data_IF_953579525719
#
_entry.id   IF_953579525719
#
_cell.length_a   1.000
_cell.length_b   1.000
_cell.length_c   1.000
_cell.angle_alpha   90.00
_cell.angle_beta   90.00
_cell.angle_gamma   90.00
#
_symmetry.space_group_name_H-M   'P 1'
#
loop_
_entity.id
_entity.type
_entity.pdbx_description
1 polymer ?
#
# COMPACT_ATOMS: atom_id res chain seq x y z
N UNK A 1 -6.59 9.42 21.49
CA UNK A 1 -5.60 8.75 20.72
C UNK A 1 -5.62 10.50 19.43
N UNK A 2 -4.62 10.82 19.17
CA UNK A 2 -4.62 11.76 17.83
C UNK A 2 -4.01 11.21 16.57
N UNK A 3 -5.15 11.41 15.74
CA UNK A 3 -5.06 10.66 14.40
C UNK A 3 -4.33 11.20 13.55
N UNK A 4 -3.62 12.05 13.85
CA UNK A 4 -2.47 13.41 13.28
C UNK A 4 -0.98 12.36 13.22
N UNK A 5 -1.10 11.44 14.11
CA UNK A 5 0.15 10.40 14.22
C UNK A 5 0.05 9.32 13.33
N UNK A 6 -1.39 9.10 12.70
CA UNK A 6 -1.76 7.53 11.26
C UNK A 6 -1.24 8.48 10.22
N UNK A 7 -1.07 10.50 9.99
CA UNK A 7 -1.02 10.32 8.71
C UNK A 7 0.21 9.78 7.97
N UNK A 8 1.36 9.21 8.51
CA UNK A 8 1.92 8.13 7.69
C UNK A 8 1.64 7.61 7.24
N UNK A 9 1.13 6.36 7.89
CA UNK A 9 0.29 4.86 7.94
C UNK A 9 -0.60 5.12 6.32
N UNK A 10 -1.28 6.48 7.06
CA UNK A 10 -2.70 6.17 5.94
C UNK A 10 -2.45 6.69 4.29
N UNK A 11 -1.45 7.82 4.54
CA UNK A 11 -0.71 8.08 3.63
C UNK A 11 -0.13 6.80 2.50
N UNK A 12 0.64 5.96 3.13
CA UNK A 12 1.19 4.48 2.48
C UNK A 12 -0.30 3.55 2.20
N UNK A 13 -1.00 3.38 2.69
CA UNK A 13 -2.19 2.60 2.70
C UNK A 13 -2.90 3.20 1.21
N UNK A 14 -3.23 4.33 1.21
CA UNK A 14 -3.58 5.34 -0.25
C UNK A 14 -3.14 4.74 -1.38
N UNK A 15 -1.85 5.22 -1.20
CA UNK A 15 -0.53 4.93 -1.88
C UNK A 15 -0.42 3.44 -2.75
N UNK A 16 -0.14 2.44 -1.61
CA UNK A 16 -0.64 1.08 -1.46
C UNK A 16 -1.39 0.54 -2.61
N UNK A 17 -2.45 0.75 -2.07
CA UNK A 17 -4.26 0.59 -2.66
C UNK A 17 -4.49 1.06 -3.97
N UNK A 18 -3.45 2.26 -4.61
CA UNK A 18 -3.93 2.91 -5.45
C UNK A 18 -2.55 1.74 -6.68
N UNK A 19 -1.49 1.72 -6.57
CA UNK A 19 -0.66 0.84 -7.40
C UNK A 19 -1.40 -0.17 -7.17
N UNK A 20 -1.55 -1.48 -6.27
CA UNK A 20 -2.29 -2.50 -6.51
C UNK A 20 -3.67 -2.14 -7.89
N UNK A 21 -4.75 -1.02 -7.35
CA UNK A 21 -5.46 -1.27 -8.31
C UNK A 21 -4.66 -0.61 -9.94
N UNK A 22 -3.97 0.11 -9.81
CA UNK A 22 -3.31 0.25 -11.25
C UNK A 22 -2.98 -1.05 -11.82
N UNK A 23 -2.11 -1.54 -11.30
CA UNK A 23 -1.49 -2.86 -11.51
C UNK A 23 -2.61 -4.42 -11.92
N UNK A 24 -3.60 -4.35 -11.34
CA UNK A 24 -4.68 -5.47 -11.28
C UNK A 24 -5.37 -4.60 -12.91
N UNK A 25 -5.89 -2.90 -12.96
CA UNK A 25 -6.32 -3.01 -14.61
C UNK A 25 -5.49 -3.20 -15.39
N UNK A 26 -4.03 -2.45 -15.50
CA UNK A 26 -3.20 -3.27 -16.48
C UNK A 26 -3.30 -4.70 -16.63
N UNK A 27 -3.17 -5.42 -15.57
CA UNK A 27 -3.03 -6.82 -15.95
C UNK A 27 -4.27 -7.42 -16.65
N UNK A 28 -5.62 -6.59 -15.92
CA UNK A 28 -6.98 -7.16 -16.67
C UNK A 28 -7.76 -6.96 -18.15
N UNK A 29 -7.01 -5.64 -18.37
CA UNK A 29 -7.27 -5.17 -19.75
C UNK A 29 -6.18 -5.38 -20.67
N UNK A 30 -4.74 -6.48 -20.75
CA UNK A 30 -3.84 -6.12 -21.37
C UNK A 30 -3.25 -5.29 -21.68
N UNK A 31 -3.50 -3.94 -21.18
CA UNK A 31 -2.66 -2.58 -21.39
C UNK A 31 -1.47 -2.13 -21.77
N UNK A 32 -0.89 -2.89 -22.74
CA UNK A 32 0.71 -2.87 -23.42
C UNK A 32 1.90 -3.07 -22.10
N UNK A 33 1.05 -3.24 -21.01
CA UNK A 33 2.56 -3.69 -20.05
C UNK A 33 2.24 -4.96 -19.66
N UNK A 34 3.57 -5.74 -20.12
CA UNK A 34 3.37 -7.39 -20.11
C UNK A 34 2.90 -7.83 -18.58
N UNK A 35 2.39 -8.82 -18.75
CA UNK A 35 1.89 -9.48 -17.63
C UNK A 35 2.69 -9.25 -16.36
N UNK A 36 3.71 -9.48 -16.78
CA UNK A 36 5.08 -9.70 -15.25
C UNK A 36 5.57 -8.41 -14.74
N UNK A 37 4.84 -7.27 -15.22
CA UNK A 37 5.27 -5.67 -15.14
C UNK A 37 3.75 -5.20 -14.02
N UNK A 38 3.14 -5.62 -14.83
CA UNK A 38 1.61 -5.44 -14.11
C UNK A 38 1.44 -6.22 -12.79
N UNK A 39 1.93 -7.30 -12.53
CA UNK A 39 1.66 -8.26 -10.93
C UNK A 39 3.15 -7.85 -10.30
N UNK A 40 4.44 -7.56 -10.90
CA UNK A 40 5.11 -6.80 -10.16
C UNK A 40 5.02 -4.95 -9.97
N UNK A 41 3.98 -4.67 -10.41
CA UNK A 41 3.52 -3.04 -9.40
C UNK A 41 2.23 -3.80 -8.59
N UNK A 42 1.63 -4.62 -8.70
CA UNK A 42 0.49 -5.25 -7.60
C UNK A 42 1.19 -5.76 -6.47
N UNK A 43 2.24 -6.70 -6.48
CA UNK A 43 3.31 -6.67 -5.47
C UNK A 43 4.15 -5.76 -4.85
N UNK A 44 4.70 -4.29 -5.63
CA UNK A 44 4.89 -3.68 -4.87
C UNK A 44 3.58 -2.59 -4.11
N UNK A 45 2.65 -2.32 -4.29
CA UNK A 45 1.59 -2.09 -3.60
C UNK A 45 1.33 -2.69 -2.48
N UNK A 46 1.35 -3.70 -2.58
CA UNK A 46 1.16 -4.93 -1.37
C UNK A 46 2.41 -4.33 -0.27
N UNK A 47 3.14 -4.63 -0.82
CA UNK A 47 4.23 -4.34 0.24
C UNK A 47 4.52 -3.55 0.85
N UNK A 48 3.75 -2.33 0.44
CA UNK A 48 3.86 -0.54 0.79
C UNK A 48 2.61 -1.26 1.82
N UNK A 49 1.74 -1.80 1.44
CA UNK A 49 0.56 -1.86 2.66
C UNK A 49 0.83 -2.53 3.35
N UNK A 50 1.56 -3.72 3.86
CA UNK A 50 2.67 -4.54 4.62
C UNK A 50 3.21 -3.44 5.21
N UNK A 51 4.20 -2.51 5.01
CA UNK A 51 4.45 -1.56 6.23
C UNK A 51 4.18 -0.33 6.72
N UNK A 52 3.05 -0.09 5.86
CA UNK A 52 2.07 0.79 6.30
C UNK A 52 0.97 0.13 7.78
N UNK A 53 0.85 -0.88 7.55
CA UNK A 53 0.43 -1.76 8.77
C UNK A 53 1.25 -2.04 10.24
N UNK A 54 2.67 -2.55 9.15
CA UNK A 54 3.48 -2.49 10.43
C UNK A 54 3.60 -0.96 11.28
N UNK A 55 3.83 -0.05 10.59
CA UNK A 55 3.76 1.22 11.21
C UNK A 55 2.37 1.81 11.82
N UNK A 56 1.69 1.19 11.64
CA UNK A 56 0.21 1.94 12.35
C UNK A 56 0.20 1.04 14.05
N UNK A 57 0.78 -0.39 13.67
CA UNK A 57 0.86 -1.05 14.85
C UNK A 57 1.96 -0.60 16.12
N UNK A 58 3.10 -0.18 15.24
CA UNK A 58 3.96 0.32 16.06
C UNK A 58 4.13 1.77 16.84
N UNK A 59 2.85 2.72 16.22
CA UNK A 59 2.76 3.91 16.84
C UNK A 59 1.55 3.46 17.40
N UNK A 60 0.40 2.64 17.33
CA UNK A 60 -0.46 1.97 18.64
C UNK A 60 0.29 1.41 19.50
N UNK A 61 1.14 0.76 19.57
CA UNK A 61 2.22 -0.04 21.09
C UNK A 61 3.04 1.49 21.39
N UNK A 62 3.38 2.01 20.51
CA UNK A 62 4.00 3.68 21.52
C UNK A 62 2.98 4.41 22.22
N UNK A 63 2.05 4.64 21.48
CA UNK A 63 1.19 5.41 21.73
C UNK A 63 -0.05 5.30 23.29
N UNK A 64 0.58 3.56 23.74
CA UNK A 64 -0.15 2.32 24.44
C UNK A 64 1.06 2.98 26.01
N UNK A 65 2.03 2.92 26.01
CA UNK A 65 2.94 2.96 26.62
C UNK A 65 2.66 4.78 26.89
#
# INVERSE_FOLDING_TARGET
MDLSNFRKPLILIILGAALVVIGLVFKSYKLGWGIMQANNIVMLGGIIEVVAAVLAIVILIKMKK
#
